data_IF_636570477065
#
_entry.id   IF_636570477065
#
_cell.length_a   1.000
_cell.length_b   1.000
_cell.length_c   1.000
_cell.angle_alpha   90.00
_cell.angle_beta   90.00
_cell.angle_gamma   90.00
#
_symmetry.space_group_name_H-M   'P 1'
#
loop_
_entity.id
_entity.type
_entity.pdbx_description
1 polymer ?
#
# COMPACT_ATOMS: atom_id res chain seq x y z
N UNK A 1 16.30 20.37 -24.35
CA UNK A 1 17.17 20.59 -25.24
C UNK A 1 18.44 20.78 -24.47
N UNK A 2 19.89 20.14 -24.63
CA UNK A 2 20.79 20.54 -24.45
C UNK A 2 21.78 21.04 -25.76
N UNK A 3 22.69 21.41 -25.48
CA UNK A 3 23.85 21.99 -26.38
C UNK A 3 24.18 21.01 -27.45
N UNK A 4 24.32 19.61 -27.18
CA UNK A 4 24.20 18.80 -28.18
C UNK A 4 23.28 18.47 -29.17
N UNK A 5 21.92 18.76 -28.90
CA UNK A 5 21.28 18.37 -29.98
C UNK A 5 19.71 18.35 -29.25
N UNK A 6 18.46 17.90 -30.03
CA UNK A 6 17.23 17.70 -29.34
C UNK A 6 17.06 16.09 -29.24
N UNK A 7 16.77 15.11 -28.45
CA UNK A 7 16.73 13.91 -28.04
C UNK A 7 15.14 13.37 -28.03
N UNK A 8 14.67 12.21 -28.10
CA UNK A 8 13.03 11.88 -28.03
C UNK A 8 13.57 10.00 -27.64
N UNK A 9 13.38 9.92 -26.37
CA UNK A 9 13.66 8.52 -25.74
C UNK A 9 14.71 7.97 -26.10
N UNK A 10 16.04 8.90 -25.66
CA UNK A 10 17.41 8.58 -26.08
C UNK A 10 17.86 8.68 -27.46
N UNK A 11 17.08 8.79 -28.39
CA UNK A 11 17.44 8.96 -29.37
C UNK A 11 17.64 10.40 -30.10
N UNK A 12 18.45 10.46 -30.95
CA UNK A 12 18.74 11.80 -31.18
C UNK A 12 18.05 12.45 -32.92
N UNK A 13 17.33 13.43 -32.68
CA UNK A 13 17.59 14.10 -34.24
C UNK A 13 18.19 14.31 -34.93
N UNK A 14 18.14 13.84 -36.28
CA UNK A 14 19.21 13.92 -36.71
C UNK A 14 18.57 15.23 -38.10
N UNK A 15 17.20 14.87 -38.56
CA UNK A 15 16.97 15.93 -39.24
C UNK A 15 15.40 15.96 -38.65
N UNK A 16 15.52 17.66 -38.70
CA UNK A 16 13.65 17.88 -37.74
C UNK A 16 12.80 18.54 -38.61
N UNK A 17 12.05 18.93 -38.72
CA UNK A 17 10.56 19.57 -39.12
C UNK A 17 10.53 19.46 -40.85
N UNK A 18 10.54 18.11 -41.05
CA UNK A 18 9.82 17.66 -42.14
C UNK A 18 8.58 17.82 -42.82
N UNK A 19 8.50 18.80 -43.21
CA UNK A 19 6.62 18.88 -42.96
C UNK A 19 6.20 18.17 -44.01
N UNK A 20 5.35 17.83 -44.10
CA UNK A 20 4.41 17.16 -45.05
C UNK A 20 2.53 17.44 -44.87
N UNK A 21 2.10 17.29 -46.08
CA UNK A 21 0.85 18.29 -45.80
C UNK A 21 -0.40 17.92 -44.60
N UNK A 22 -0.15 16.78 -44.00
CA UNK A 22 -0.76 15.78 -42.92
C UNK A 22 -0.18 16.17 -41.17
N UNK A 23 1.31 16.68 -41.54
CA UNK A 23 1.74 16.25 -40.44
C UNK A 23 3.62 17.02 -40.64
N UNK A 24 4.26 16.93 -39.47
CA UNK A 24 5.70 16.91 -39.70
C UNK A 24 6.69 15.93 -39.41
N UNK A 25 7.43 15.47 -40.05
CA UNK A 25 8.59 14.09 -39.88
C UNK A 25 9.61 14.37 -38.80
N UNK A 26 10.10 14.16 -38.05
CA UNK A 26 11.65 13.96 -37.34
C UNK A 26 12.18 12.49 -37.50
N UNK A 27 13.15 13.03 -38.80
CA UNK A 27 14.67 11.83 -38.79
C UNK A 27 15.34 11.56 -37.12
N UNK A 28 15.21 10.28 -36.84
CA UNK A 28 16.15 9.71 -35.80
C UNK A 28 16.83 8.57 -35.84
N UNK A 29 18.28 9.11 -35.28
CA UNK A 29 19.55 7.94 -35.35
C UNK A 29 19.26 6.42 -34.48
N UNK A 30 18.13 6.48 -33.76
CA UNK A 30 18.24 4.84 -33.25
C UNK A 30 16.29 4.94 -33.42
N UNK A 31 16.25 3.25 -33.46
CA UNK A 31 14.63 2.89 -32.66
C UNK A 31 14.58 3.39 -31.21
N UNK A 32 12.96 3.94 -31.57
CA UNK A 32 12.21 4.24 -30.11
C UNK A 32 11.91 3.14 -29.72
N UNK A 33 12.18 2.19 -28.73
CA UNK A 33 12.18 1.01 -28.18
C UNK A 33 10.96 1.34 -26.97
N UNK A 34 9.81 0.44 -26.95
CA UNK A 34 9.00 1.15 -25.52
C UNK A 34 9.87 0.16 -24.35
N UNK A 35 10.50 0.95 -23.61
CA UNK A 35 10.76 0.48 -22.36
C UNK A 35 9.92 0.08 -21.31
N UNK A 36 9.69 -1.35 -21.31
CA UNK A 36 8.58 -1.73 -20.72
C UNK A 36 9.17 -1.97 -18.94
N UNK A 37 8.13 -0.59 -18.71
CA UNK A 37 8.60 -1.11 -17.31
C UNK A 37 8.28 -2.32 -16.04
N UNK A 38 9.59 -2.63 -16.14
CA UNK A 38 9.96 -4.42 -15.38
C UNK A 38 9.80 -4.61 -13.91
N UNK A 39 9.67 -3.15 -13.68
CA UNK A 39 9.95 -2.89 -12.07
C UNK A 39 8.76 -4.08 -11.00
N UNK A 40 8.62 -4.11 -10.27
CA UNK A 40 7.82 -4.75 -9.64
C UNK A 40 7.14 -4.31 -8.45
N UNK A 41 5.88 -4.81 -8.08
CA UNK A 41 5.23 -4.25 -6.95
C UNK A 41 5.99 -3.99 -5.91
N UNK A 42 6.95 -4.50 -5.43
CA UNK A 42 8.32 -4.44 -4.26
C UNK A 42 9.40 -3.37 -5.03
N UNK A 43 9.43 -3.56 -5.91
CA UNK A 43 10.75 -2.16 -6.41
C UNK A 43 10.27 -0.93 -6.67
N UNK A 44 9.12 -0.48 -6.87
CA UNK A 44 8.20 0.60 -6.10
C UNK A 44 8.61 0.99 -4.97
N UNK A 45 7.91 0.22 -4.05
CA UNK A 45 8.20 0.04 -2.06
C UNK A 45 9.56 0.39 -2.05
N UNK A 46 10.68 -0.37 -1.92
CA UNK A 46 11.82 -0.11 -1.98
C UNK A 46 12.64 1.05 -2.70
N UNK A 47 12.28 1.20 -3.80
CA UNK A 47 13.05 2.29 -4.36
C UNK A 47 12.08 3.80 -3.59
N UNK A 48 11.15 3.95 -3.37
CA UNK A 48 10.45 5.20 -2.50
C UNK A 48 11.47 5.37 -1.26
N UNK A 49 11.55 7.04 -1.07
CA UNK A 49 12.00 7.32 -0.26
C UNK A 49 11.13 7.47 1.30
N UNK A 50 9.55 7.61 0.44
CA UNK A 50 8.74 7.78 1.93
C UNK A 50 8.09 6.36 2.17
N UNK A 51 8.54 5.08 1.95
CA UNK A 51 8.21 4.21 2.08
C UNK A 51 8.92 3.26 2.29
N UNK A 52 9.97 3.66 3.75
CA UNK A 52 11.32 2.79 4.49
C UNK A 52 10.78 1.78 5.16
N UNK A 53 9.82 2.35 5.94
CA UNK A 53 9.25 1.03 7.10
C UNK A 53 8.78 -0.15 6.80
N UNK A 54 7.71 0.43 5.30
CA UNK A 54 6.80 -0.78 4.45
C UNK A 54 7.89 -1.59 3.97
N UNK A 55 9.39 -1.49 3.21
CA UNK A 55 10.13 -1.67 2.81
C UNK A 55 11.18 -2.41 3.47
N UNK A 56 11.40 -2.42 4.64
CA UNK A 56 11.97 -2.78 6.34
C UNK A 56 10.95 -4.05 6.43
N UNK A 57 9.30 -4.05 6.70
CA UNK A 57 8.77 -4.87 6.81
C UNK A 57 8.53 -5.88 6.03
N UNK A 58 8.28 -5.91 4.81
CA UNK A 58 8.32 -6.40 3.64
C UNK A 58 9.29 -7.38 3.87
N UNK A 59 10.37 -6.86 4.00
CA UNK A 59 11.99 -7.88 3.63
C UNK A 59 11.95 -8.50 5.26
N UNK A 60 11.59 -7.93 6.47
CA UNK A 60 11.35 -8.99 7.99
C UNK A 60 10.88 -10.20 7.18
N UNK A 61 9.86 -9.66 6.81
CA UNK A 61 8.30 -10.66 6.71
C UNK A 61 8.49 -12.01 5.57
N UNK A 62 10.06 -11.69 4.74
CA UNK A 62 9.90 -12.60 4.00
C UNK A 62 9.22 -12.39 2.57
N UNK A 63 8.63 -11.46 2.52
CA UNK A 63 7.37 -11.26 1.64
C UNK A 63 7.91 -11.09 0.18
N UNK A 64 9.10 -10.43 -0.17
CA UNK A 64 10.10 -10.12 -1.28
C UNK A 64 9.50 -10.80 -2.16
N UNK A 65 10.04 -12.27 -2.57
CA UNK A 65 10.08 -12.71 -3.41
C UNK A 65 8.39 -13.23 -3.61
N UNK A 66 7.80 -13.54 -2.75
CA UNK A 66 5.98 -13.55 -3.11
C UNK A 66 5.81 -12.06 -4.24
N UNK A 67 5.42 -11.53 -3.16
CA UNK A 67 5.57 -10.34 -4.37
C UNK A 67 6.22 -10.04 -5.43
N UNK A 68 6.95 -10.33 -5.97
CA UNK A 68 8.02 -9.82 -7.03
C UNK A 68 7.82 -11.03 -7.83
N UNK A 69 6.85 -12.14 -7.77
CA UNK A 69 6.57 -13.25 -8.60
C UNK A 69 5.11 -12.68 -9.45
N UNK A 70 4.75 -14.02 -10.38
CA UNK A 70 3.92 -12.88 -11.09
C UNK A 70 2.50 -12.93 -10.59
N UNK A 71 2.26 -12.02 -10.62
CA UNK A 71 1.09 -11.18 -10.51
C UNK A 71 -0.09 -11.63 -10.98
N UNK A 72 -1.21 -10.62 -10.96
CA UNK A 72 -1.42 -9.77 -10.74
C UNK A 72 -1.32 -8.97 -9.31
N UNK A 73 -0.66 -8.08 -8.68
CA UNK A 73 -0.77 -7.97 -7.18
C UNK A 73 -1.48 -6.23 -7.47
N UNK A 74 -2.67 -5.82 -6.09
CA UNK A 74 -2.23 -4.54 -5.86
C UNK A 74 -2.23 -4.53 -4.41
N UNK A 75 -1.02 -3.53 -4.41
CA UNK A 75 -0.90 -2.97 -3.53
C UNK A 75 -1.16 -1.77 -2.62
N UNK A 76 -1.99 -2.03 -1.39
CA UNK A 76 -2.16 -0.55 -0.90
C UNK A 76 -0.77 0.03 0.43
N UNK A 77 -0.36 0.57 -0.20
CA UNK A 77 1.13 0.64 0.69
C UNK A 77 1.66 2.26 1.11
N UNK A 78 1.24 2.35 2.30
CA UNK A 78 1.13 2.96 3.97
C UNK A 78 2.58 3.57 3.64
N UNK A 79 3.13 4.81 3.97
CA UNK A 79 3.60 5.71 3.50
C UNK A 79 4.34 5.36 5.37
N UNK A 80 5.44 6.10 5.27
CA UNK A 80 6.11 6.20 7.04
C UNK A 80 5.42 7.18 7.82
N UNK A 81 4.95 8.29 7.16
CA UNK A 81 3.93 8.82 8.04
C UNK A 81 2.64 8.42 8.53
N UNK A 82 1.81 7.06 7.33
CA UNK A 82 1.29 6.63 8.40
C UNK A 82 1.59 5.78 9.14
N UNK A 83 2.25 4.62 9.37
CA UNK A 83 3.38 4.10 10.21
C UNK A 83 3.31 5.01 11.81
N UNK A 84 4.13 6.38 11.60
CA UNK A 84 4.14 7.26 12.47
C UNK A 84 2.70 7.76 13.21
N UNK A 85 1.46 7.49 12.66
CA UNK A 85 -0.05 7.05 13.17
C UNK A 85 -0.02 6.27 14.37
N UNK A 86 0.60 5.21 14.27
CA UNK A 86 0.28 4.20 15.04
C UNK A 86 0.98 4.30 16.54
N UNK A 87 0.58 3.56 17.96
CA UNK A 87 0.58 3.45 18.96
C UNK A 87 2.22 3.18 19.14
N UNK A 88 2.85 4.25 20.02
CA UNK A 88 4.74 4.45 20.19
C UNK A 88 5.10 2.61 20.19
N UNK A 89 6.11 2.50 19.89
CA UNK A 89 6.61 0.56 19.99
C UNK A 89 5.88 -0.13 19.21
N UNK A 90 4.72 0.17 18.75
CA UNK A 90 3.50 -0.78 17.86
C UNK A 90 4.37 -1.28 17.00
N UNK A 91 4.79 -0.57 16.04
CA UNK A 91 6.29 -1.33 14.90
C UNK A 91 7.54 -2.05 15.50
N UNK A 92 7.60 -1.70 15.77
CA UNK A 92 8.96 -2.00 16.69
C UNK A 92 8.79 -3.64 17.12
N UNK A 93 7.57 -3.55 18.29
CA UNK A 93 7.08 -5.15 18.52
C UNK A 93 7.14 -6.09 17.30
N UNK A 94 5.85 -5.43 16.17
CA UNK A 94 5.94 -6.55 14.94
C UNK A 94 6.96 -6.69 14.24
N UNK A 95 8.07 -5.83 14.29
CA UNK A 95 9.35 -6.19 13.76
C UNK A 95 10.02 -7.45 14.74
N UNK A 96 9.84 -7.32 16.17
CA UNK A 96 10.03 -8.85 16.65
C UNK A 96 9.57 -10.12 16.21
N UNK A 97 8.54 -9.90 15.86
CA UNK A 97 7.95 -11.14 15.09
C UNK A 97 7.45 -11.07 13.62
N UNK A 98 8.31 -11.07 12.79
CA UNK A 98 8.03 -10.99 11.22
C UNK A 98 7.39 -12.04 10.79
N UNK A 99 7.22 -13.32 11.49
CA UNK A 99 6.53 -14.26 10.98
C UNK A 99 4.86 -14.20 11.25
N UNK A 100 4.66 -13.76 12.33
CA UNK A 100 3.57 -13.88 12.73
C UNK A 100 2.61 -12.26 12.78
N UNK A 101 1.85 -11.36 13.26
CA UNK A 101 1.56 -10.57 13.13
C UNK A 101 1.45 -9.66 12.28
N UNK A 102 2.91 -9.12 12.22
CA UNK A 102 3.38 -8.50 11.00
C UNK A 102 2.94 -9.10 9.12
N UNK A 103 3.07 -10.14 9.21
CA UNK A 103 2.51 -10.87 8.07
C UNK A 103 1.40 -10.88 8.03
N UNK A 104 0.42 -10.68 8.80
CA UNK A 104 -1.18 -10.74 8.49
C UNK A 104 -1.25 -9.67 8.31
N UNK A 105 -0.87 -8.17 8.69
CA UNK A 105 -0.65 -6.80 8.59
C UNK A 105 -0.48 -6.83 6.93
N UNK A 106 0.75 -7.08 6.66
CA UNK A 106 1.25 -6.94 5.05
C UNK A 106 0.50 -7.86 4.31
N UNK A 107 -0.09 -8.81 4.52
CA UNK A 107 -0.81 -9.98 3.54
C UNK A 107 -2.24 -9.24 3.21
N UNK A 108 -2.57 -8.30 4.82
CA UNK A 108 -3.88 -7.85 4.40
C UNK A 108 -4.21 -6.07 3.49
N UNK A 109 -2.79 -5.68 3.54
CA UNK A 109 -2.56 -4.65 2.66
C UNK A 109 -2.41 -4.94 0.86
N UNK A 110 -2.52 -6.75 0.44
CA UNK A 110 -1.88 -6.82 -0.66
C UNK A 110 -3.55 -7.80 -0.54
N UNK A 111 -4.13 -7.28 -2.27
CA UNK A 111 -5.04 -7.87 -3.14
C UNK A 111 -4.47 -9.08 -4.15
N UNK A 112 -4.94 -9.89 -4.37
CA UNK A 112 -4.58 -11.27 -5.57
C UNK A 112 -4.84 -10.78 -6.91
N UNK A 113 -4.85 -9.78 -7.43
CA UNK A 113 -5.76 -9.06 -8.82
C UNK A 113 -4.71 -7.46 -9.14
N UNK A 114 -5.44 -7.03 -9.86
CA UNK A 114 -4.83 -5.69 -10.57
C UNK A 114 -6.73 -5.48 -10.55
N UNK A 115 -6.30 -3.72 -9.24
CA UNK A 115 -7.55 -3.12 -9.30
C UNK A 115 -6.88 -1.86 -9.55
N UNK A 116 -7.42 -1.09 -10.63
CA UNK A 116 -6.88 0.29 -11.11
C UNK A 116 -8.13 1.15 -10.23
N UNK A 117 -7.80 2.62 -10.14
CA UNK A 117 -8.82 3.19 -9.25
C UNK A 117 -9.85 2.98 -10.05
N UNK A 118 -10.18 3.30 -11.60
CA UNK A 118 -11.49 2.86 -12.34
C UNK A 118 -12.02 1.95 -12.47
N UNK A 119 -11.88 0.77 -11.44
CA UNK A 119 -12.53 -0.70 -10.92
C UNK A 119 -13.02 -0.52 -9.83
N UNK A 120 -12.62 0.34 -9.44
CA UNK A 120 -12.92 0.45 -7.81
C UNK A 120 -14.65 1.25 -7.95
N UNK A 121 -15.10 1.11 -7.24
CA UNK A 121 -16.34 1.60 -6.66
C UNK A 121 -16.49 1.67 -4.94
N UNK A 122 -17.78 2.68 -4.80
CA UNK A 122 -18.12 2.46 -3.16
C UNK A 122 -19.14 1.62 -3.25
N UNK A 123 -18.83 1.28 -1.54
CA UNK A 123 -18.71 -0.22 -1.17
C UNK A 123 -18.63 -1.58 -1.97
N UNK A 124 -17.15 -1.69 -2.78
CA UNK A 124 -16.83 -2.23 -2.86
C UNK A 124 -15.83 -3.56 -1.80
N UNK A 125 -16.17 -4.46 -1.52
CA UNK A 125 -15.50 -5.30 -0.90
C UNK A 125 -13.84 -5.90 -1.99
N UNK A 126 -12.78 -5.56 -1.24
CA UNK A 126 -11.87 -5.98 -2.19
C UNK A 126 -11.17 -7.76 -1.36
N UNK A 127 -11.05 -8.58 -1.41
CA UNK A 127 -10.64 -9.71 -0.41
C UNK A 127 -9.45 -9.78 -0.63
N UNK A 128 -8.39 -9.73 0.60
CA UNK A 128 -7.14 -9.70 0.57
C UNK A 128 -6.75 -11.21 0.81
N UNK A 129 -4.83 -10.98 0.55
CA UNK A 129 -4.68 -12.42 1.00
C UNK A 129 -4.52 -12.92 2.06
N UNK A 130 -4.72 -11.78 3.26
CA UNK A 130 -4.55 -12.31 4.38
C UNK A 130 -5.98 -12.98 4.96
N UNK A 131 -6.49 -12.73 3.55
CA UNK A 131 -8.20 -13.46 3.95
C UNK A 131 -9.62 -12.63 4.62
N UNK A 132 -9.44 -11.52 4.82
CA UNK A 132 -9.89 -10.30 5.17
C UNK A 132 -10.76 -9.99 3.66
N UNK A 133 -11.19 -8.63 3.94
CA UNK A 133 -11.67 -7.97 3.11
C UNK A 133 -11.50 -6.34 3.30
N UNK A 134 -11.41 -5.57 2.42
CA UNK A 134 -11.24 -3.99 2.60
C UNK A 134 -12.52 -2.88 2.43
N UNK A 135 -13.13 -2.42 2.68
CA UNK A 135 -14.34 -1.81 1.86
C UNK A 135 -13.59 -0.37 1.46
N UNK A 136 -14.14 -0.28 0.02
CA UNK A 136 -13.93 1.09 -0.55
C UNK A 136 -14.76 1.92 -0.68
N UNK A 137 -14.63 3.30 0.17
CA UNK A 137 -15.43 4.23 0.29
C UNK A 137 -15.03 5.21 -1.06
N UNK A 138 -16.10 5.66 -1.53
CA UNK A 138 -15.93 7.03 -2.25
C UNK A 138 -16.40 8.14 -2.47
N UNK A 139 -16.25 9.07 -1.56
CA UNK A 139 -16.50 10.00 -1.56
C UNK A 139 -15.88 11.56 -1.66
N UNK A 140 -16.84 12.86 -1.95
CA UNK A 140 -16.14 14.09 -2.40
C UNK A 140 -14.44 14.46 -2.66
N UNK A 141 -13.99 13.95 -1.17
CA UNK A 141 -12.49 14.43 -0.63
C UNK A 141 -11.89 13.34 -1.38
N UNK A 142 -12.55 11.77 -1.77
CA UNK A 142 -11.20 11.09 -2.33
C UNK A 142 -11.85 9.88 -2.53
N UNK A 143 -10.97 8.65 -2.51
CA UNK A 143 -11.17 7.14 -2.65
C UNK A 143 -10.15 7.22 -0.97
N UNK A 144 -11.30 6.09 -0.48
CA UNK A 144 -10.64 5.31 1.02
C UNK A 144 -10.60 3.61 0.53
N UNK A 145 -9.89 2.98 1.16
CA UNK A 145 -9.80 1.59 1.59
C UNK A 145 -9.87 1.77 3.17
N UNK A 146 -10.90 1.00 3.44
CA UNK A 146 -11.51 1.32 5.00
C UNK A 146 -11.39 2.70 5.72
N UNK A 147 -10.14 2.78 6.53
CA UNK A 147 -10.08 3.98 7.07
C UNK A 147 -8.83 5.26 6.35
N UNK A 148 -8.07 4.27 5.77
CA UNK A 148 -6.90 5.25 5.10
C UNK A 148 -7.18 5.67 3.45
N UNK A 149 -7.26 7.08 3.46
CA UNK A 149 -6.83 7.44 2.12
C UNK A 149 -5.60 6.99 1.38
N UNK A 150 -6.47 6.82 -0.34
CA UNK A 150 -5.87 6.84 -1.39
C UNK A 150 -5.23 8.39 -1.36
N UNK A 151 -3.62 8.56 -1.38
CA UNK A 151 -3.01 9.74 -1.78
C UNK A 151 -2.40 9.83 -3.20
N UNK A 152 -1.78 8.24 -3.69
CA UNK A 152 -1.57 8.50 -5.08
C UNK A 152 -1.96 7.26 -5.32
N UNK A 153 -2.96 7.43 -6.76
CA UNK A 153 -3.43 5.65 -7.26
C UNK A 153 -3.08 5.42 -8.51
N UNK A 154 -2.82 4.29 -9.15
CA UNK A 154 -2.65 3.92 -10.54
C UNK A 154 -0.92 3.95 -10.72
N UNK A 155 -0.25 3.35 -9.26
CA UNK A 155 1.17 3.26 -10.26
C UNK A 155 1.95 1.85 -10.49
N UNK A 156 1.13 1.54 -12.05
CA UNK A 156 1.31 0.58 -12.83
C UNK A 156 2.46 0.36 -12.73
N UNK A 157 2.69 -1.28 -12.69
CA UNK A 157 4.28 -2.15 -12.32
C UNK A 157 3.64 -3.28 -13.47
N UNK A 158 5.42 -3.65 -13.73
CA UNK A 158 5.26 -5.61 -14.29
C UNK A 158 4.24 -6.53 -13.97
N UNK A 159 4.05 -6.28 -12.43
CA UNK A 159 3.46 -7.64 -12.04
C UNK A 159 2.34 -6.63 -10.97
N UNK A 160 1.70 -5.48 -11.04
CA UNK A 160 0.74 -5.47 -10.50
C UNK A 160 0.42 -3.75 -10.24
N UNK A 161 -0.49 -3.31 -9.04
CA UNK A 161 -0.39 -1.93 -9.19
C UNK A 161 -0.37 -1.54 -7.49
N UNK A 162 0.18 -0.04 -7.54
CA UNK A 162 0.76 0.24 -6.31
C UNK A 162 -0.42 1.33 -6.07
N UNK A 163 -0.86 1.27 -4.55
CA UNK A 163 -1.73 3.02 -4.41
C UNK A 163 -1.02 3.14 -3.19
N UNK A 164 -0.65 4.28 -2.75
CA UNK A 164 -0.59 5.19 -1.70
C UNK A 164 -1.29 5.32 -1.04
N UNK A 165 -1.22 5.05 0.32
CA UNK A 165 -2.37 5.12 1.64
C UNK A 165 -1.68 6.10 2.69
N UNK A 166 -2.65 6.94 3.31
CA UNK A 166 -2.24 7.43 4.63
C UNK A 166 -2.18 7.26 5.54
N UNK A 167 -2.88 5.99 5.90
CA UNK A 167 -2.90 4.95 6.99
C UNK A 167 -2.61 3.71 6.57
N UNK A 168 -2.00 2.61 7.99
CA UNK A 168 -2.16 1.05 8.04
C UNK A 168 -3.33 0.61 8.12
N UNK A 169 -3.82 -0.62 7.34
CA UNK A 169 -5.03 -1.13 7.02
C UNK A 169 -4.59 -2.40 8.61
N UNK A 170 -5.38 -2.24 9.51
CA UNK A 170 -5.61 -3.22 10.24
C UNK A 170 -6.51 -4.23 10.30
N UNK A 171 -6.25 -5.37 10.50
CA UNK A 171 -7.38 -6.37 10.32
C UNK A 171 -8.36 -6.54 11.59
N UNK A 172 -9.35 -6.67 11.70
CA UNK A 172 -10.25 -6.48 12.65
C UNK A 172 -9.94 -8.06 13.64
N UNK A 173 -9.86 -8.91 13.19
CA UNK A 173 -9.27 -10.30 13.25
C UNK A 173 -8.13 -11.03 13.24
N UNK A 174 -7.48 -10.55 14.79
CA UNK A 174 -6.08 -11.25 15.12
C UNK A 174 -5.23 -10.39 15.44
N UNK A 175 -5.13 -8.96 16.16
CA UNK A 175 -5.12 -8.19 16.99
C UNK A 175 -5.27 -8.03 18.53
N UNK A 176 -5.46 -9.53 18.65
CA UNK A 176 -5.52 -9.52 20.68
C UNK A 176 -4.26 -8.85 21.22
N UNK A 177 -4.49 -7.20 21.18
CA UNK A 177 -3.70 -6.10 21.58
C UNK A 177 -4.02 -6.02 23.22
N UNK A 178 -4.61 -7.43 23.64
CA UNK A 178 -4.73 -7.37 24.81
C UNK A 178 -3.53 -7.96 25.86
N UNK A 179 -2.38 -8.57 25.18
CA UNK A 179 -1.26 -8.77 26.02
C UNK A 179 0.08 -7.33 26.08
N UNK A 180 -0.54 -6.56 25.44
CA UNK A 180 1.11 -5.51 25.48
C UNK A 180 0.26 -4.08 26.20
N UNK A 181 -0.53 -3.98 26.56
CA UNK A 181 -0.63 -3.14 27.41
C UNK A 181 -1.21 -3.08 29.18
N UNK A 182 -0.11 -4.64 29.18
CA UNK A 182 0.10 -4.42 31.00
C UNK A 182 1.07 -2.86 31.12
N UNK A 183 0.30 -1.70 30.83
CA UNK A 183 1.00 -0.97 31.82
C UNK A 183 0.81 -1.23 33.25
N UNK A 184 1.79 -1.19 33.93
CA UNK A 184 2.35 -1.51 35.41
C UNK A 184 1.50 0.23 35.86
N UNK A 185 1.00 0.35 36.22
CA UNK A 185 0.19 1.26 37.22
C UNK A 185 -1.45 1.83 36.86
N UNK A 186 -2.45 0.99 37.32
CA UNK A 186 -3.41 1.74 38.00
C UNK A 186 -4.44 2.49 36.78
N UNK A 187 -5.40 1.56 36.97
CA UNK A 187 -6.98 2.02 36.88
C UNK A 187 -7.33 2.43 35.66
N UNK A 188 -8.29 1.44 34.89
CA UNK A 188 -9.56 1.98 34.26
C UNK A 188 -8.93 0.86 32.49
N UNK A 189 -9.19 -0.26 32.92
CA UNK A 189 -9.75 -1.45 32.52
C UNK A 189 -11.53 -1.19 31.77
N UNK A 190 -11.66 -0.96 30.50
CA UNK A 190 -12.77 -1.00 29.90
C UNK A 190 -12.36 -2.35 28.75
N UNK A 191 -13.99 -2.92 29.04
CA UNK A 191 -14.43 -3.81 27.82
C UNK A 191 -15.36 -2.79 27.49
N UNK A 192 -15.62 -3.38 25.95
CA UNK A 192 -16.46 -2.94 25.40
C UNK A 192 -16.77 -3.73 24.46
N UNK A 193 -18.55 -3.78 24.44
CA UNK A 193 -19.09 -5.15 24.36
C UNK A 193 -19.36 -4.78 22.52
N UNK A 194 -20.14 -5.56 22.16
CA UNK A 194 -20.07 -5.97 20.68
C UNK A 194 -21.06 -4.94 20.06
N UNK A 195 -21.57 -3.97 20.93
CA UNK A 195 -22.29 -2.77 20.32
C UNK A 195 -21.24 -1.58 21.20
N UNK A 196 -20.39 -1.52 21.20
CA UNK A 196 -19.54 -0.38 21.49
C UNK A 196 -19.98 0.38 22.62
N UNK A 197 -20.24 -0.37 23.66
CA UNK A 197 -20.44 0.46 24.96
C UNK A 197 -20.15 -0.04 25.97
N UNK A 198 -19.12 0.70 26.50
CA UNK A 198 -17.96 0.85 27.85
C UNK A 198 -18.98 0.01 28.99
N UNK A 199 -18.19 -1.41 29.64
CA UNK A 199 -18.37 -1.85 30.62
C UNK A 199 -17.81 -2.06 32.02
N UNK A 200 -17.92 -1.48 32.63
CA UNK A 200 -17.02 -1.15 33.69
C UNK A 200 -17.20 -2.90 34.28
N UNK A 201 -15.92 -3.45 34.73
CA UNK A 201 -15.41 -4.75 35.52
C UNK A 201 -16.22 -4.51 36.68
N UNK A 202 -16.46 -3.57 37.81
CA UNK A 202 -17.61 -4.14 39.17
C UNK A 202 -18.52 -4.90 38.79
N UNK A 203 -19.31 -4.91 37.59
CA UNK A 203 -20.83 -5.45 37.49
C UNK A 203 -20.22 -7.06 37.19
N UNK A 204 -19.13 -7.41 36.57
CA UNK A 204 -18.85 -8.89 37.13
C UNK A 204 -18.95 -10.14 38.00
N UNK A 205 -18.84 -9.14 38.97
CA UNK A 205 -18.46 -10.27 40.55
C UNK A 205 -19.87 -10.27 41.54
N UNK A 206 -21.36 -10.41 41.03
CA UNK A 206 -22.51 -10.45 41.21
C UNK A 206 -23.38 -11.54 40.49
N UNK A 207 -23.13 -12.23 39.74
CA UNK A 207 -23.66 -13.56 39.64
C UNK A 207 -22.43 -14.56 39.41
N UNK A 208 -22.77 -14.84 40.73
CA UNK A 208 -22.90 -16.60 41.32
C UNK A 208 -24.02 -16.98 41.92
#
# INVERSE_FOLDING_TARGET
IDTNGVYIGGAMVVIADLTADNGVVHVIDAVLVPVEDTSTVVDIVVGSPDHTILAAAVGAAGLVETLSGDGPFTVFAPTDAAFALLPDGLVATLLEDPTGQLTTILTHHVYAGSALSTDLYDGMMVPTIAGGELEVMIDSTGVYIDNAMVTVADIETSNGVVHVIDAVLIPEEGLSIEESLAIENQTYLYSIDVLGKRINKATLNTII
#
